data_IF_396233845643
#
_entry.id   IF_396233845643
#
_cell.length_a   1.000
_cell.length_b   1.000
_cell.length_c   1.000
_cell.angle_alpha   90.00
_cell.angle_beta   90.00
_cell.angle_gamma   90.00
#
_symmetry.space_group_name_H-M   'P 1'
#
loop_
_entity.id
_entity.type
_entity.pdbx_description
1 polymer ?
#
# COMPACT_ATOMS: atom_id res chain seq x y z
N UNK A 1 -20.25 -17.74 -55.35
CA UNK A 1 -19.19 -18.77 -55.17
C UNK A 1 -18.01 -17.81 -55.40
N UNK A 2 -18.01 -16.59 -53.99
CA UNK A 2 -17.48 -15.30 -54.54
C UNK A 2 -15.86 -15.60 -53.16
N UNK A 3 -14.92 -15.24 -54.52
CA UNK A 3 -13.38 -14.90 -53.77
C UNK A 3 -12.89 -13.61 -53.55
N UNK A 4 -13.52 -13.06 -52.51
CA UNK A 4 -12.52 -12.04 -51.64
C UNK A 4 -12.28 -11.85 -50.33
N UNK A 5 -10.87 -11.78 -50.68
CA UNK A 5 -9.68 -11.65 -49.51
C UNK A 5 -9.55 -10.36 -49.68
N UNK A 6 -9.92 -9.91 -48.00
CA UNK A 6 -9.78 -8.29 -47.79
C UNK A 6 -8.65 -8.64 -46.43
N UNK A 7 -7.87 -7.79 -46.58
CA UNK A 7 -6.55 -7.64 -46.14
C UNK A 7 -7.01 -6.29 -45.69
N UNK A 8 -7.23 -6.02 -44.19
CA UNK A 8 -7.31 -4.64 -44.04
C UNK A 8 -5.82 -4.52 -42.83
N UNK A 9 -5.37 -3.13 -43.65
CA UNK A 9 -3.80 -2.68 -43.09
C UNK A 9 -4.29 -1.54 -42.10
N UNK A 10 -3.79 -1.81 -41.12
CA UNK A 10 -3.93 -0.87 -39.99
C UNK A 10 -2.82 0.27 -40.25
N UNK A 11 -3.04 1.50 -40.00
CA UNK A 11 -2.40 2.86 -39.89
C UNK A 11 -1.73 2.84 -38.57
N UNK A 12 -0.59 2.89 -38.76
CA UNK A 12 0.72 3.08 -37.78
C UNK A 12 0.87 4.60 -37.22
N UNK A 13 -0.23 5.44 -36.71
CA UNK A 13 -0.01 6.70 -36.12
C UNK A 13 1.15 6.74 -35.25
N UNK A 14 2.35 6.99 -35.57
CA UNK A 14 3.25 6.89 -34.41
C UNK A 14 3.13 8.54 -33.84
N UNK A 15 3.02 8.65 -32.46
CA UNK A 15 3.64 9.99 -32.16
C UNK A 15 4.80 10.58 -31.32
N UNK A 16 6.09 10.71 -32.64
CA UNK A 16 7.44 11.64 -31.88
C UNK A 16 6.87 12.96 -31.51
N UNK A 17 7.52 12.96 -30.36
CA UNK A 17 8.18 14.19 -29.58
C UNK A 17 8.81 15.21 -30.09
N UNK A 18 8.88 16.02 -30.93
CA UNK A 18 9.88 16.63 -31.28
C UNK A 18 10.47 17.65 -30.39
N UNK A 19 12.28 16.88 -30.68
CA UNK A 19 12.87 17.70 -29.65
C UNK A 19 13.26 19.53 -30.77
N UNK A 20 13.04 20.46 -29.58
CA UNK A 20 13.72 21.46 -30.84
C UNK A 20 14.87 22.12 -29.38
N UNK A 21 16.22 22.34 -30.22
CA UNK A 21 17.46 22.89 -29.79
C UNK A 21 17.84 24.09 -30.33
N UNK A 22 18.22 25.17 -29.16
CA UNK A 22 19.22 26.12 -29.91
C UNK A 22 18.37 27.58 -29.43
N UNK A 23 18.64 28.37 -29.28
CA UNK A 23 20.24 28.90 -28.63
C UNK A 23 19.96 30.24 -27.95
N UNK A 24 21.02 30.36 -26.65
CA UNK A 24 21.19 31.64 -26.60
C UNK A 24 22.13 32.02 -25.16
N UNK A 25 23.13 31.78 -25.08
CA UNK A 25 23.93 32.85 -23.64
C UNK A 25 23.60 33.35 -22.57
N UNK A 26 24.56 33.33 -21.65
CA UNK A 26 25.09 34.01 -21.00
C UNK A 26 25.87 33.49 -19.57
N UNK A 27 26.97 33.31 -19.35
CA UNK A 27 28.01 33.00 -18.32
C UNK A 27 29.45 33.28 -18.54
N UNK A 28 30.26 33.91 -18.30
CA UNK A 28 30.76 34.56 -17.07
C UNK A 28 31.45 35.58 -16.98
N UNK A 29 32.36 36.08 -15.70
CA UNK A 29 32.74 35.44 -14.91
C UNK A 29 33.38 36.31 -13.67
N UNK A 30 33.58 35.45 -12.35
CA UNK A 30 34.18 35.96 -11.20
C UNK A 30 34.56 35.07 -10.35
N UNK A 31 35.71 34.28 -9.92
CA UNK A 31 36.13 33.27 -8.55
C UNK A 31 37.01 34.45 -7.97
N UNK A 32 37.67 33.48 -6.56
CA UNK A 32 37.54 32.63 -5.76
C UNK A 32 37.82 32.86 -4.41
N UNK A 33 37.57 32.56 -3.20
CA UNK A 33 37.60 32.77 -2.05
C UNK A 33 38.39 31.11 -1.34
N UNK A 34 39.49 31.06 -0.89
CA UNK A 34 39.78 29.77 0.33
C UNK A 34 39.59 29.66 1.50
N UNK A 35 39.63 28.58 1.96
CA UNK A 35 40.52 28.61 3.38
C UNK A 35 39.46 27.39 4.45
N UNK A 36 39.88 26.18 4.56
CA UNK A 36 40.62 25.17 5.17
C UNK A 36 39.60 25.02 6.93
N UNK A 37 38.95 24.34 7.73
CA UNK A 37 39.49 23.36 8.77
C UNK A 37 38.67 22.36 9.25
N UNK A 38 39.49 21.17 8.84
CA UNK A 38 38.96 20.20 10.21
C UNK A 38 39.19 20.31 11.54
N UNK A 39 38.86 19.83 12.29
CA UNK A 39 39.33 18.92 13.42
C UNK A 39 37.86 18.54 14.11
N UNK A 40 38.79 16.82 14.74
CA UNK A 40 37.70 15.75 15.39
C UNK A 40 37.41 15.82 16.68
N UNK A 41 36.52 14.94 17.30
CA UNK A 41 35.88 14.77 18.49
C UNK A 41 37.42 14.07 19.57
N UNK A 42 37.38 14.01 20.63
CA UNK A 42 37.88 12.91 21.54
C UNK A 42 37.07 12.00 22.02
N UNK A 43 37.47 10.60 22.31
CA UNK A 43 36.70 9.44 23.45
C UNK A 43 37.80 9.61 24.46
N UNK A 44 36.92 9.20 25.44
CA UNK A 44 37.89 8.43 26.83
C UNK A 44 36.77 7.89 27.64
N UNK A 45 37.11 6.71 27.86
CA UNK A 45 36.45 6.34 29.66
C UNK A 45 37.64 6.35 30.53
N UNK A 46 37.05 6.66 31.75
CA UNK A 46 38.18 5.84 32.89
C UNK A 46 37.32 5.66 34.19
N UNK A 47 37.28 4.31 35.00
CA UNK A 47 36.44 4.15 36.25
C UNK A 47 37.42 4.58 37.22
N UNK A 48 36.32 4.93 37.81
CA UNK A 48 36.52 4.53 39.50
C UNK A 48 35.36 4.64 40.60
N UNK A 49 35.54 3.44 41.51
CA UNK A 49 34.66 3.21 42.89
C UNK A 49 35.43 3.01 43.82
N UNK A 50 35.91 2.79 44.82
CA UNK A 50 34.43 2.95 45.62
C UNK A 50 34.70 3.67 46.78
N UNK A 51 33.80 3.86 47.77
CA UNK A 51 33.29 4.63 49.39
C UNK A 51 31.94 4.60 49.90
N UNK A 52 31.35 3.60 50.43
CA UNK A 52 30.45 3.32 51.69
C UNK A 52 29.50 4.91 52.05
N UNK A 53 28.39 3.97 52.14
CA UNK A 53 26.99 4.57 53.06
C UNK A 53 26.64 5.42 53.80
N UNK A 54 25.90 6.54 53.99
CA UNK A 54 25.18 6.58 55.47
C UNK A 54 23.90 6.52 54.72
N UNK A 55 23.00 5.85 55.54
CA UNK A 55 21.83 5.76 55.45
C UNK A 55 20.81 6.82 55.65
N UNK A 56 20.20 7.49 54.72
CA UNK A 56 19.11 8.89 55.03
C UNK A 56 17.35 8.23 54.16
N UNK A 57 16.69 7.95 55.22
CA UNK A 57 15.61 7.70 54.86
C UNK A 57 15.06 8.83 53.82
N UNK A 58 14.44 8.50 52.83
CA UNK A 58 13.90 9.63 51.78
C UNK A 58 12.52 9.94 52.58
N UNK A 59 11.77 10.60 52.36
CA UNK A 59 10.37 10.92 52.67
C UNK A 59 9.16 10.31 51.92
N UNK A 60 8.27 10.01 52.26
CA UNK A 60 6.72 9.10 51.85
C UNK A 60 6.30 10.20 50.84
N UNK A 61 6.46 10.51 49.21
CA UNK A 61 5.67 10.76 48.30
C UNK A 61 4.58 10.10 47.25
N UNK A 62 3.54 10.16 47.55
CA UNK A 62 2.54 9.12 47.06
C UNK A 62 2.39 9.01 45.77
N UNK A 63 2.69 7.54 45.22
CA UNK A 63 2.60 6.99 43.97
C UNK A 63 2.05 8.07 43.12
N UNK A 64 2.67 8.40 42.09
CA UNK A 64 2.01 8.92 40.51
C UNK A 64 1.90 7.67 40.20
N UNK A 65 0.57 7.58 40.03
CA UNK A 65 0.48 6.00 38.84
C UNK A 65 0.52 6.57 37.43
N UNK A 66 1.34 6.49 37.02
CA UNK A 66 1.42 6.24 35.24
C UNK A 66 0.09 5.66 35.14
N UNK A 67 -0.62 6.39 34.80
CA UNK A 67 -1.91 5.80 34.16
C UNK A 67 -1.85 5.22 32.99
N UNK A 68 -1.78 4.32 32.58
CA UNK A 68 -1.92 3.55 31.34
C UNK A 68 -2.72 3.90 30.45
N UNK A 69 -2.53 4.91 29.48
CA UNK A 69 -3.34 5.30 28.29
C UNK A 69 -3.97 3.98 27.84
N UNK A 70 -4.99 3.48 28.17
CA UNK A 70 -5.69 2.38 27.77
C UNK A 70 -5.89 3.08 26.11
N UNK A 71 -4.96 2.38 24.96
CA UNK A 71 -5.85 2.53 23.63
C UNK A 71 -6.54 1.92 23.67
N UNK A 72 -8.08 2.25 23.84
CA UNK A 72 -9.33 1.82 23.80
C UNK A 72 -9.27 1.73 22.02
N UNK A 73 -8.59 1.34 21.41
CA UNK A 73 -8.65 0.95 19.61
C UNK A 73 -9.81 0.12 19.81
N UNK A 74 -11.09 0.01 20.16
CA UNK A 74 -12.50 0.24 19.80
C UNK A 74 -12.62 1.32 18.80
N UNK A 75 -12.89 1.14 17.52
CA UNK A 75 -13.25 1.94 16.88
C UNK A 75 -14.95 1.60 16.45
N UNK A 76 -15.85 2.50 17.07
CA UNK A 76 -16.79 1.77 17.18
C UNK A 76 -17.32 1.35 15.99
N UNK A 77 -17.72 0.46 15.35
CA UNK A 77 -18.09 -0.51 13.88
C UNK A 77 -19.91 0.72 14.19
N UNK A 78 -19.47 2.11 14.13
CA UNK A 78 -21.00 2.39 13.17
C UNK A 78 -21.25 2.02 11.94
N UNK A 79 -22.29 1.34 11.33
CA UNK A 79 -22.85 0.99 10.52
C UNK A 79 -22.10 2.03 9.20
N UNK A 80 -21.29 2.25 8.42
CA UNK A 80 -21.67 2.61 7.12
C UNK A 80 -22.50 3.15 6.46
N UNK A 81 -23.23 4.09 6.70
CA UNK A 81 -24.55 4.57 6.23
C UNK A 81 -24.06 5.73 5.23
N UNK A 82 -24.95 5.56 4.15
CA UNK A 82 -24.84 6.73 3.37
C UNK A 82 -24.60 7.91 3.56
N UNK A 83 -24.01 9.05 3.11
CA UNK A 83 -24.22 10.47 3.52
C UNK A 83 -24.62 11.39 2.01
N UNK A 84 -25.80 11.54 2.45
CA UNK A 84 -26.30 12.29 1.21
C UNK A 84 -25.43 13.54 0.84
N UNK A 85 -24.36 13.89 0.66
CA UNK A 85 -24.23 14.94 0.39
C UNK A 85 -22.87 14.71 -0.79
N UNK A 86 -22.60 15.44 -1.39
CA UNK A 86 -21.43 16.05 -2.48
C UNK A 86 -19.88 15.52 -1.51
N UNK A 87 -19.32 14.39 -1.82
CA UNK A 87 -17.87 14.11 -1.40
C UNK A 87 -16.92 15.67 -1.42
N UNK A 88 -16.90 15.86 -3.12
CA UNK A 88 -16.22 17.30 -3.43
C UNK A 88 -16.33 18.58 -2.68
N UNK A 89 -17.70 18.52 -2.03
CA UNK A 89 -17.89 19.85 -0.83
C UNK A 89 -16.99 19.77 0.30
N UNK A 90 -16.50 18.61 0.38
CA UNK A 90 -15.35 18.01 1.84
C UNK A 90 -14.28 18.17 0.85
N UNK A 91 -14.01 17.24 0.00
CA UNK A 91 -12.76 17.29 -0.09
C UNK A 91 -12.30 17.79 -1.64
N UNK A 92 -11.45 18.23 -1.99
CA UNK A 92 -10.57 19.08 -3.33
C UNK A 92 -10.45 17.48 -4.42
N UNK A 93 -11.33 17.77 -5.34
CA UNK A 93 -10.68 16.65 -6.40
C UNK A 93 -9.14 16.69 -6.80
N UNK A 94 -8.21 16.11 -6.79
CA UNK A 94 -7.35 15.95 -7.03
C UNK A 94 -7.41 15.16 -8.64
N UNK A 95 -6.01 14.31 -9.36
CA UNK A 95 -5.86 13.10 -10.06
C UNK A 95 -6.75 12.08 -10.12
N UNK A 96 -6.43 11.49 -10.88
CA UNK A 96 -7.20 10.28 -11.32
C UNK A 96 -5.76 9.46 -11.52
N UNK A 97 -6.36 8.42 -10.52
CA UNK A 97 -4.71 7.34 -10.20
C UNK A 97 -5.42 6.05 -10.67
N UNK A 98 -6.23 5.23 -10.74
CA UNK A 98 -6.58 4.18 -11.15
C UNK A 98 -8.15 4.47 -12.22
N UNK A 99 -7.63 4.84 -13.35
CA UNK A 99 -9.05 5.36 -14.66
C UNK A 99 -9.94 4.19 -14.84
N UNK A 100 -9.35 3.01 -14.94
CA UNK A 100 -10.74 2.49 -15.15
C UNK A 100 -11.39 1.32 -14.19
N UNK A 101 -10.95 2.05 -12.76
CA UNK A 101 -11.40 1.62 -11.05
C UNK A 101 -12.21 3.26 -10.87
N UNK A 102 -11.89 4.26 -11.54
CA UNK A 102 -13.14 5.15 -11.39
C UNK A 102 -12.82 5.83 -9.69
N UNK A 103 -11.29 5.89 -9.56
CA UNK A 103 -10.60 6.26 -8.51
C UNK A 103 -9.57 7.52 -8.69
N UNK A 104 -9.96 8.62 -7.82
CA UNK A 104 -9.14 10.01 -7.61
C UNK A 104 -8.61 9.95 -6.48
N UNK A 105 -7.50 10.22 -6.60
CA UNK A 105 -6.32 11.04 -5.07
C UNK A 105 -7.30 12.29 -5.36
N UNK A 106 -7.60 12.67 -3.54
CA UNK A 106 -8.10 14.08 -3.60
C UNK A 106 -7.55 14.52 -1.77
N UNK A 107 -7.65 15.40 -1.53
CA UNK A 107 -7.54 16.04 -0.77
C UNK A 107 -8.54 16.76 0.34
N UNK A 108 -8.35 16.74 1.82
CA UNK A 108 -8.97 17.31 2.51
C UNK A 108 -8.99 18.56 2.38
N UNK A 109 -10.49 19.51 2.32
CA UNK A 109 -10.42 21.06 2.33
C UNK A 109 -9.98 21.94 3.95
N UNK A 110 -10.09 21.00 4.32
CA UNK A 110 -10.14 21.33 6.06
C UNK A 110 -8.99 21.43 6.29
N UNK A 111 -8.37 20.02 6.38
CA UNK A 111 -6.79 19.23 6.61
C UNK A 111 -5.92 18.75 5.29
N UNK A 112 -5.43 19.96 4.94
CA UNK A 112 -4.47 19.53 3.39
C UNK A 112 -3.48 18.77 3.63
N UNK A 113 -3.28 18.24 4.99
CA UNK A 113 -2.04 17.03 5.44
C UNK A 113 -2.89 15.73 5.15
N UNK A 114 -4.00 15.76 5.25
CA UNK A 114 -5.29 14.47 4.78
C UNK A 114 -5.39 13.80 3.55
N UNK A 115 -4.46 13.08 2.93
CA UNK A 115 -5.21 12.59 1.60
C UNK A 115 -5.82 11.55 1.36
N UNK A 116 -6.99 11.34 0.97
CA UNK A 116 -7.61 9.84 0.76
C UNK A 116 -7.94 9.71 -0.97
N UNK A 117 -8.35 8.26 -1.21
CA UNK A 117 -8.99 8.29 -2.72
C UNK A 117 -10.31 7.90 -2.59
N UNK A 118 -11.03 8.14 -3.30
CA UNK A 118 -12.35 8.40 -4.03
C UNK A 118 -12.82 8.07 -5.14
N UNK A 119 -13.51 6.54 -4.33
CA UNK A 119 -13.64 6.07 -5.78
C UNK A 119 -15.08 5.80 -6.25
N UNK A 120 -15.47 6.38 -7.44
CA UNK A 120 -16.73 7.18 -8.32
C UNK A 120 -17.44 5.81 -8.45
N UNK A 121 -18.70 5.51 -8.18
CA UNK A 121 -19.80 3.95 -8.94
C UNK A 121 -20.67 4.41 -9.59
N UNK A 122 -21.39 3.89 -10.26
CA UNK A 122 -22.14 4.25 -10.96
C UNK A 122 -22.83 2.58 -11.19
N UNK A 123 -23.60 2.72 -10.32
CA UNK A 123 -24.22 0.99 -10.11
C UNK A 123 -25.44 1.09 -9.22
N UNK A 124 -26.17 0.19 -9.51
CA UNK A 124 -27.70 -0.19 -8.45
C UNK A 124 -26.81 0.45 -6.87
N UNK A 125 -27.94 0.82 -6.47
CA UNK A 125 -27.90 1.28 -4.92
C UNK A 125 -27.72 -0.06 -4.11
N UNK A 126 -28.21 -1.29 -4.12
CA UNK A 126 -28.34 -2.36 -3.48
C UNK A 126 -27.52 -3.51 -3.71
N UNK A 127 -26.57 -3.16 -5.08
CA UNK A 127 -25.10 -3.55 -5.25
C UNK A 127 -24.13 -2.86 -4.62
N UNK A 128 -24.14 -1.42 -4.34
CA UNK A 128 -23.35 -0.46 -3.01
C UNK A 128 -23.36 -0.83 -2.21
N UNK A 129 -24.96 -1.05 -1.31
CA UNK A 129 -24.67 -1.26 -0.48
C UNK A 129 -24.41 -2.79 0.25
N UNK A 130 -24.49 -3.89 -0.83
CA UNK A 130 -23.90 -5.10 -0.02
C UNK A 130 -22.24 -5.05 -0.46
N UNK A 131 -21.93 -4.49 -1.23
CA UNK A 131 -19.98 -3.94 -0.92
C UNK A 131 -19.65 -3.68 -0.39
N UNK A 132 -20.40 -2.05 0.33
CA UNK A 132 -20.07 -1.22 1.93
C UNK A 132 -20.40 -2.45 2.73
N UNK A 133 -21.16 -3.37 3.21
CA UNK A 133 -21.65 -3.93 4.35
C UNK A 133 -20.32 -5.25 4.57
N UNK A 134 -19.95 -5.84 2.93
CA UNK A 134 -19.00 -6.73 2.85
C UNK A 134 -17.42 -6.54 3.53
N UNK A 135 -17.53 -5.09 3.09
CA UNK A 135 -16.29 -4.21 3.53
C UNK A 135 -15.75 -4.07 4.79
N UNK A 136 -17.16 -3.76 5.72
CA UNK A 136 -17.26 -3.19 6.70
C UNK A 136 -17.23 -5.02 7.84
N UNK A 137 -18.02 -5.31 7.47
CA UNK A 137 -17.86 -6.57 7.99
C UNK A 137 -16.43 -7.60 8.01
N UNK A 138 -15.90 -7.56 6.86
CA UNK A 138 -14.69 -8.14 6.87
C UNK A 138 -13.47 -7.12 6.99
N UNK A 139 -13.67 -5.98 8.17
CA UNK A 139 -12.84 -4.95 8.28
C UNK A 139 -11.38 -5.28 9.02
N UNK A 140 -10.25 -5.63 8.30
CA UNK A 140 -9.15 -5.87 8.78
C UNK A 140 -8.29 -5.77 8.17
N UNK A 141 -6.78 -5.44 9.10
CA UNK A 141 -5.73 -4.78 8.89
C UNK A 141 -4.88 -5.15 7.55
N UNK A 142 -5.16 -6.09 6.97
CA UNK A 142 -4.91 -6.44 5.52
C UNK A 142 -5.35 -5.83 4.44
N UNK A 143 -6.61 -5.39 4.54
CA UNK A 143 -7.59 -4.88 3.50
C UNK A 143 -7.34 -3.01 3.72
N UNK A 144 -7.58 -2.37 2.75
CA UNK A 144 -7.98 -0.94 2.45
C UNK A 144 -9.07 -0.44 3.24
N UNK A 145 -9.32 0.62 4.68
CA UNK A 145 -10.28 0.92 5.48
C UNK A 145 -10.87 1.74 4.42
N UNK A 146 -12.37 1.03 4.49
CA UNK A 146 -12.94 2.48 3.98
C UNK A 146 -13.74 3.65 5.37
N UNK A 147 -13.76 4.30 4.87
CA UNK A 147 -13.67 5.30 5.48
C UNK A 147 -14.84 6.13 5.40
N UNK A 148 -15.42 6.19 4.43
CA UNK A 148 -16.57 6.57 4.35
C UNK A 148 -17.34 6.22 3.04
N UNK A 149 -18.70 6.72 2.62
CA UNK A 149 -19.45 6.53 1.70
C UNK A 149 -20.48 7.69 1.42
N UNK A 150 -20.41 8.41 0.29
CA UNK A 150 -21.44 9.34 -0.08
C UNK A 150 -22.48 8.80 -0.98
N UNK A 151 -23.79 9.03 -1.16
CA UNK A 151 -24.39 9.44 -2.73
C UNK A 151 -24.83 10.82 -2.76
N UNK A 152 -24.48 10.96 -3.84
CA UNK A 152 -24.37 12.02 -4.62
C UNK A 152 -25.29 12.05 -5.75
N UNK A 153 -26.24 12.59 -6.72
CA UNK A 153 -27.43 12.10 -7.99
C UNK A 153 -27.17 10.65 -8.14
N UNK A 154 -26.88 10.41 -9.11
CA UNK A 154 -26.44 8.72 -9.63
C UNK A 154 -25.09 8.32 -9.26
N UNK A 155 -24.63 8.71 -8.59
CA UNK A 155 -23.54 7.70 -8.01
C UNK A 155 -23.30 7.98 -6.29
N UNK A 156 -23.05 6.77 -6.10
CA UNK A 156 -21.81 6.21 -4.68
C UNK A 156 -20.47 6.74 -5.29
N UNK A 157 -20.02 7.49 -4.29
CA UNK A 157 -18.40 7.83 -3.69
C UNK A 157 -18.12 6.87 -2.75
N UNK A 158 -17.08 6.15 -2.84
CA UNK A 158 -16.16 5.56 -1.49
C UNK A 158 -14.96 6.06 -1.46
N UNK A 159 -14.89 6.66 0.08
CA UNK A 159 -13.41 7.58 0.25
C UNK A 159 -12.72 5.98 1.57
N UNK A 160 -11.71 6.05 0.90
CA UNK A 160 -10.83 5.26 1.29
C UNK A 160 -9.50 5.85 1.98
N UNK A 161 -8.99 5.08 2.88
CA UNK A 161 -7.31 5.32 3.45
C UNK A 161 -6.50 5.31 2.25
N UNK A 162 -5.74 6.44 1.80
CA UNK A 162 -4.85 6.55 1.25
C UNK A 162 -3.69 5.86 0.67
N UNK A 163 -3.11 5.07 -0.47
CA UNK A 163 -1.87 4.46 -0.52
C UNK A 163 -1.15 4.94 -1.43
N UNK A 164 -0.18 5.07 -1.73
CA UNK A 164 1.29 5.46 -2.66
C UNK A 164 1.38 5.02 -3.96
N UNK A 165 1.63 3.76 -3.91
CA UNK A 165 1.14 2.68 -5.01
C UNK A 165 1.08 1.32 -4.92
N UNK A 166 0.52 0.48 -6.47
CA UNK A 166 0.52 -0.72 -6.39
C UNK A 166 2.26 -1.31 -6.67
N UNK A 167 1.78 -2.91 -6.04
CA UNK A 167 3.04 -3.60 -6.23
C UNK A 167 3.53 -3.56 -7.75
N UNK A 168 2.52 -2.80 -8.78
CA UNK A 168 3.12 -3.58 -10.36
C UNK A 168 4.08 -1.74 -10.30
N UNK A 169 3.47 -1.07 -9.82
CA UNK A 169 4.42 -0.11 -10.00
C UNK A 169 5.84 0.00 -9.26
N UNK A 170 5.97 -1.18 -8.35
CA UNK A 170 7.30 -1.44 -7.35
C UNK A 170 7.84 -2.13 -8.93
N UNK A 171 7.41 -3.67 -9.14
CA UNK A 171 8.28 -4.25 -10.27
C UNK A 171 8.66 -3.20 -11.64
N UNK A 172 7.90 -2.45 -11.83
CA UNK A 172 8.00 -1.56 -12.53
C UNK A 172 8.88 -0.42 -12.42
N UNK A 173 9.63 -0.24 -11.29
CA UNK A 173 10.89 0.41 -10.76
C UNK A 173 12.20 0.10 -11.11
N UNK A 174 13.17 0.86 -10.79
CA UNK A 174 14.34 0.24 -10.51
C UNK A 174 14.53 0.23 -9.59
N UNK A 175 13.97 -0.38 -8.40
CA UNK A 175 13.82 -0.59 -6.79
C UNK A 175 13.86 -2.13 -6.95
N UNK A 176 15.44 -2.42 -6.22
CA UNK A 176 15.80 -3.69 -5.77
C UNK A 176 14.91 -4.29 -4.39
N UNK A 177 14.30 -5.36 -4.29
CA UNK A 177 13.91 -5.72 -2.62
C UNK A 177 15.11 -6.95 -2.45
N UNK A 178 15.50 -6.32 -1.01
CA UNK A 178 16.42 -7.72 0.04
C UNK A 178 15.16 -8.80 0.33
N UNK A 179 15.81 -9.89 0.43
CA UNK A 179 14.70 -11.10 1.24
C UNK A 179 13.72 -10.37 2.83
N UNK A 180 14.20 -9.42 3.43
CA UNK A 180 13.10 -9.09 4.18
C UNK A 180 12.24 -8.52 3.89
N UNK A 181 12.46 -7.40 2.99
CA UNK A 181 11.42 -6.79 2.19
C UNK A 181 10.26 -7.67 1.23
N UNK A 182 10.94 -8.63 0.82
CA UNK A 182 9.80 -8.89 -0.12
C UNK A 182 9.07 -10.28 1.07
N UNK A 183 9.60 -10.78 2.48
CA UNK A 183 8.77 -10.75 3.43
C UNK A 183 7.78 -9.99 4.35
N UNK A 184 7.98 -8.43 4.13
CA UNK A 184 7.18 -7.43 4.99
C UNK A 184 6.20 -7.17 3.77
N UNK A 185 6.97 -7.47 2.30
CA UNK A 185 5.56 -7.42 1.73
C UNK A 185 4.84 -9.02 1.52
N UNK A 186 4.78 -10.25 1.73
CA UNK A 186 4.50 -11.38 1.63
C UNK A 186 3.41 -11.32 2.83
N UNK A 187 3.86 -11.31 4.16
CA UNK A 187 3.73 -11.33 5.60
C UNK A 187 1.86 -10.96 5.45
N UNK A 188 1.78 -9.50 5.04
CA UNK A 188 0.30 -9.28 5.51
C UNK A 188 -0.20 -9.80 4.79
N UNK A 189 -0.17 -10.19 3.36
CA UNK A 189 -0.51 -10.92 2.59
C UNK A 189 -1.71 -12.02 3.06
N UNK A 190 -0.33 -12.95 3.28
CA UNK A 190 -0.83 -14.63 3.93
C UNK A 190 -1.64 -14.07 5.28
N UNK A 191 -1.44 -13.02 6.20
CA UNK A 191 -2.30 -12.65 6.95
C UNK A 191 -3.47 -12.40 6.94
N UNK A 192 -4.14 -11.46 5.76
CA UNK A 192 -5.25 -11.38 5.12
C UNK A 192 -5.97 -12.44 4.68
N UNK A 193 -4.99 -13.30 3.36
CA UNK A 193 -5.90 -14.43 3.21
C UNK A 193 -6.42 -15.34 4.07
N UNK A 194 -5.11 -16.05 5.43
CA UNK A 194 -5.78 -16.33 6.73
C UNK A 194 -6.65 -15.91 7.38
N UNK A 195 -6.71 -14.28 7.41
CA UNK A 195 -8.15 -14.21 7.98
C UNK A 195 -9.65 -13.93 7.62
N UNK A 196 -9.55 -14.05 5.72
CA UNK A 196 -10.07 -14.30 5.16
C UNK A 196 -10.98 -16.00 4.89
N UNK A 197 -10.30 -16.93 5.37
CA UNK A 197 -10.25 -18.18 4.91
C UNK A 197 -10.78 -18.55 6.41
N UNK A 198 -11.13 -17.98 7.76
CA UNK A 198 -11.22 -18.30 9.19
C UNK A 198 -12.84 -17.60 8.90
N UNK A 199 -13.27 -16.81 8.18
CA UNK A 199 -14.92 -16.11 7.56
C UNK A 199 -15.31 -16.66 6.32
N UNK A 200 -14.65 -18.12 5.98
CA UNK A 200 -15.10 -19.05 5.09
C UNK A 200 -15.41 -18.04 3.49
N UNK A 201 -14.22 -17.38 3.45
CA UNK A 201 -14.39 -16.75 2.23
C UNK A 201 -12.93 -16.63 1.62
N UNK A 202 -12.78 -16.39 0.07
CA UNK A 202 -11.68 -16.10 -0.56
C UNK A 202 -11.52 -14.87 -1.54
N UNK A 203 -10.75 -14.31 -2.25
CA UNK A 203 -10.08 -13.50 -2.59
C UNK A 203 -10.61 -13.68 -4.42
N UNK A 204 -11.59 -12.81 -5.07
CA UNK A 204 -12.01 -13.14 -5.94
C UNK A 204 -10.73 -12.91 -6.95
N UNK A 205 -9.66 -12.15 -6.63
CA UNK A 205 -8.37 -11.99 -7.32
C UNK A 205 -7.62 -11.68 -6.78
N UNK A 206 -5.99 -11.85 -6.94
CA UNK A 206 -4.59 -11.41 -6.25
C UNK A 206 -3.77 -11.56 -7.56
N UNK A 207 -3.29 -9.91 -7.67
CA UNK A 207 -2.46 -9.69 -8.50
C UNK A 207 -1.82 -8.73 -7.90
N UNK A 208 -0.50 -8.23 -8.80
CA UNK A 208 0.36 -6.96 -8.58
C UNK A 208 -0.74 -6.06 -8.10
N UNK A 209 -1.87 -5.78 -8.89
CA UNK A 209 -2.69 -4.39 -8.90
C UNK A 209 -3.40 -4.75 -7.59
N UNK A 210 -3.39 -5.59 -6.74
CA UNK A 210 -4.26 -5.50 -5.73
C UNK A 210 -3.63 -5.51 -4.52
N UNK A 211 -1.74 -6.06 -4.67
CA UNK A 211 -1.79 -5.87 -3.58
C UNK A 211 -0.64 -3.90 -3.79
N UNK A 212 -1.17 -3.45 -2.27
CA UNK A 212 -1.02 -1.78 -2.46
C UNK A 212 0.05 -1.65 -1.36
N UNK A 213 0.58 -0.53 -1.38
CA UNK A 213 1.37 0.31 -0.11
C UNK A 213 1.11 1.66 0.11
N UNK A 214 0.97 1.50 1.45
CA UNK A 214 0.42 3.05 1.93
C UNK A 214 1.80 4.08 2.30
N UNK A 215 1.55 4.95 2.84
CA UNK A 215 2.61 6.35 3.11
C UNK A 215 3.59 5.92 3.78
N UNK A 216 2.65 4.60 5.13
CA UNK A 216 3.38 4.57 6.40
C UNK A 216 4.66 3.39 6.12
N UNK A 217 4.52 2.87 5.09
CA UNK A 217 5.14 1.07 4.37
C UNK A 217 4.04 -0.21 3.97
N UNK A 218 2.50 0.43 4.79
CA UNK A 218 2.05 -0.65 5.25
C UNK A 218 1.60 -1.19 3.94
N UNK A 219 1.21 -2.99 4.16
CA UNK A 219 0.48 -3.23 2.92
C UNK A 219 -0.98 -3.89 3.15
N UNK A 220 -1.42 -4.08 1.83
CA UNK A 220 -3.18 -3.84 1.58
C UNK A 220 -3.37 -4.76 0.54
N UNK A 221 -4.58 -5.26 0.55
CA UNK A 221 -4.88 -6.40 -0.56
C UNK A 221 -6.35 -5.65 -0.48
N UNK A 222 -6.64 -5.05 -2.16
CA UNK A 222 -7.43 -4.32 -2.74
C UNK A 222 -8.57 -5.98 -3.11
N UNK A 223 -9.54 -5.60 -3.33
CA UNK A 223 -10.60 -6.46 -4.27
C UNK A 223 -11.84 -7.27 -2.68
N UNK A 224 -11.40 -7.09 -1.54
CA UNK A 224 -11.91 -7.45 -0.05
C UNK A 224 -13.55 -7.55 -0.61
N UNK A 225 -14.29 -6.76 -1.03
CA UNK A 225 -15.55 -6.03 -1.29
C UNK A 225 -15.97 -7.43 -2.64
N UNK A 226 -15.50 -7.95 -3.21
CA UNK A 226 -15.43 -8.80 -4.20
C UNK A 226 -15.11 -10.50 -3.85
N UNK A 227 -14.76 -10.84 -2.34
CA UNK A 227 -14.66 -12.10 -1.95
C UNK A 227 -15.59 -12.59 -2.17
N UNK A 228 -15.59 -13.89 -2.20
CA UNK A 228 -16.45 -14.95 -2.41
C UNK A 228 -16.31 -15.96 -0.96
N UNK A 229 -17.31 -16.57 -0.66
CA UNK A 229 -17.67 -17.81 -0.46
C UNK A 229 -17.34 -18.67 -0.64
N UNK A 230 -16.23 -19.68 -0.01
CA UNK A 230 -15.74 -21.23 -0.30
C UNK A 230 -16.22 -22.14 0.56
N UNK A 231 -16.86 -23.13 0.44
CA UNK A 231 -16.90 -24.58 1.19
C UNK A 231 -15.33 -25.13 1.64
N UNK A 232 -15.54 -25.26 2.29
CA UNK A 232 -14.45 -25.90 3.67
C UNK A 232 -13.68 -26.63 2.47
N UNK A 233 -14.62 -27.84 1.71
CA UNK A 233 -14.23 -28.94 0.97
C UNK A 233 -13.28 -28.42 -0.21
N UNK A 234 -13.58 -27.48 -0.87
CA UNK A 234 -12.72 -26.63 -2.00
C UNK A 234 -11.44 -25.45 -1.84
N UNK A 235 -11.48 -25.24 -0.23
CA UNK A 235 -10.00 -24.95 0.25
C UNK A 235 -9.09 -25.50 0.08
N UNK A 236 -8.73 -25.11 -0.96
CA UNK A 236 -6.98 -25.19 -1.33
C UNK A 236 -6.44 -24.32 -1.71
N UNK A 237 -5.03 -24.24 -1.83
CA UNK A 237 -3.99 -23.34 -2.60
C UNK A 237 -4.49 -22.23 -3.59
N UNK A 238 -5.25 -22.94 -4.74
CA UNK A 238 -5.40 -22.14 -5.89
C UNK A 238 -6.71 -21.20 -5.59
N UNK A 239 -7.98 -21.83 -4.62
CA UNK A 239 -9.08 -20.60 -4.43
C UNK A 239 -8.67 -20.14 -3.40
N UNK A 240 -7.61 -19.66 -2.23
CA UNK A 240 -7.22 -19.00 -1.36
C UNK A 240 -6.27 -18.45 -2.17
N UNK A 241 -5.67 -18.52 -3.33
CA UNK A 241 -4.98 -17.42 -3.90
C UNK A 241 -3.68 -17.52 -3.46
N UNK A 242 -3.05 -18.61 -2.79
CA UNK A 242 -1.70 -18.99 -2.82
C UNK A 242 -0.95 -19.11 -3.57
N UNK A 243 -1.48 -20.15 -4.32
CA UNK A 243 -0.71 -20.25 -5.95
C UNK A 243 -0.55 -18.64 -6.33
N UNK A 244 -1.05 -17.85 -6.80
CA UNK A 244 -1.44 -16.94 -7.16
C UNK A 244 -0.15 -15.24 -6.12
N UNK A 245 0.06 -15.37 -4.83
CA UNK A 245 1.39 -15.27 -4.37
C UNK A 245 2.45 -15.84 -4.70
N UNK A 246 2.34 -16.91 -4.50
CA UNK A 246 3.57 -18.01 -5.26
C UNK A 246 3.73 -17.12 -6.67
N UNK A 247 3.10 -16.81 -7.60
CA UNK A 247 4.08 -16.32 -8.69
C UNK A 247 4.03 -14.94 -8.66
N UNK A 248 3.71 -14.64 -7.31
CA UNK A 248 3.83 -12.63 -6.86
C UNK A 248 5.45 -13.22 -6.34
N UNK A 249 5.84 -13.48 -5.72
CA UNK A 249 6.62 -14.12 -4.97
C UNK A 249 7.80 -14.43 -6.13
N UNK A 250 7.48 -15.29 -6.88
CA UNK A 250 8.61 -16.10 -8.04
C UNK A 250 8.75 -14.35 -8.77
N UNK A 251 7.95 -13.73 -8.86
CA UNK A 251 8.31 -12.27 -9.86
C UNK A 251 8.98 -11.27 -9.33
N UNK A 252 8.58 -11.11 -7.75
CA UNK A 252 9.90 -10.08 -6.95
C UNK A 252 11.46 -10.68 -7.11
N UNK A 253 11.43 -12.10 -6.76
CA UNK A 253 12.65 -12.69 -6.87
C UNK A 253 13.75 -12.31 -7.70
N UNK A 254 13.14 -12.60 -9.25
CA UNK A 254 13.08 -12.93 -10.66
C UNK A 254 13.72 -11.52 -10.69
N UNK A 255 12.86 -10.06 -10.15
CA UNK A 255 13.45 -8.69 -10.55
C UNK A 255 14.34 -8.51 -10.44
N UNK A 256 14.83 -9.01 -9.05
CA UNK A 256 16.70 -8.69 -8.14
C UNK A 256 17.16 -9.28 -9.32
N UNK A 257 17.30 -10.56 -9.34
CA UNK A 257 18.14 -11.50 -10.79
C UNK A 257 18.39 -10.68 -11.54
N UNK A 258 17.41 -9.93 -12.45
CA UNK A 258 18.17 -9.26 -13.20
C UNK A 258 19.07 -7.89 -13.52
N UNK A 259 19.03 -7.21 -12.16
CA UNK A 259 19.83 -6.25 -11.62
C UNK A 259 21.25 -6.64 -10.85
N UNK A 260 20.95 -7.99 -10.27
CA UNK A 260 21.98 -8.60 -9.39
C UNK A 260 21.92 -10.10 -9.74
N UNK A 261 22.60 -10.75 -10.59
CA UNK A 261 22.25 -11.97 -10.97
C UNK A 261 22.58 -13.20 -10.15
N UNK A 262 23.58 -13.14 -8.91
CA UNK A 262 24.42 -12.92 -7.88
C UNK A 262 23.94 -12.92 -6.93
N UNK A 263 22.80 -12.39 -6.64
CA UNK A 263 21.50 -12.20 -4.94
C UNK A 263 21.62 -13.53 -4.71
N UNK A 264 21.87 -13.58 -2.89
CA UNK A 264 22.47 -14.86 -2.61
C UNK A 264 21.02 -14.70 -1.73
N UNK A 265 20.04 -15.71 -2.37
CA UNK A 265 18.92 -15.95 -1.63
C UNK A 265 19.10 -17.08 -0.64
N UNK A 266 18.16 -16.58 0.72
CA UNK A 266 18.85 -18.06 1.62
C UNK A 266 17.65 -19.10 1.04
N UNK A 267 18.07 -20.03 1.03
CA UNK A 267 17.12 -21.42 0.95
C UNK A 267 15.56 -21.33 1.40
N UNK A 268 15.28 -20.61 2.87
CA UNK A 268 14.24 -20.25 3.14
C UNK A 268 13.75 -19.65 1.80
N UNK A 269 14.28 -18.30 1.34
CA UNK A 269 13.49 -17.34 0.29
C UNK A 269 13.17 -18.40 -0.92
N UNK A 270 14.39 -19.06 -1.28
CA UNK A 270 14.01 -20.12 -2.53
C UNK A 270 12.65 -20.74 -2.44
N UNK A 271 12.79 -21.39 -1.19
CA UNK A 271 11.54 -22.73 -0.54
C UNK A 271 10.21 -21.72 -0.82
N UNK A 272 10.06 -20.82 -0.34
CA UNK A 272 8.70 -19.88 -0.33
C UNK A 272 7.78 -20.02 -1.15
N UNK A 273 7.88 -20.07 -2.97
CA UNK A 273 6.94 -19.98 -3.71
C UNK A 273 6.54 -21.75 -3.57
N UNK A 274 7.66 -22.51 -3.68
CA UNK A 274 6.66 -24.01 -3.58
C UNK A 274 5.77 -23.71 -2.36
N UNK A 275 6.40 -23.74 -1.17
CA UNK A 275 5.63 -23.70 0.24
C UNK A 275 3.95 -23.19 0.04
N UNK A 276 4.04 -22.22 -0.78
CA UNK A 276 2.75 -21.53 -1.50
C UNK A 276 1.69 -22.24 -2.05
N UNK A 277 2.60 -23.00 -2.72
CA UNK A 277 1.61 -24.03 -4.13
C UNK A 277 0.91 -24.92 -3.12
N UNK A 278 2.04 -25.25 -2.27
CA UNK A 278 1.04 -26.76 -1.73
C UNK A 278 0.05 -26.49 -0.64
#
# INVERSE_FOLDING_TARGET
>A
MDNNRFKATRPETMFFPVIADSDGNDSAPTAPIERTKEVAAPTTLTKSNPTTLPKIKPPTKPLVKIRKRKRNSEIPTSSLQPLSKDPWSVYIKGIEIFPRKGIFLAQNRENKMELVHIQQLKAEPASIQSLVKTVNDLSYRSFPQLMCHYQHEDYSFLVWEPVECSLSQVLGSKYTLNETEIASIVWPILIGIRYLRDCDRALATLTNDEVLFTGSGGVRIAGVEHSCRIDPEDMNAATLKLTALSEIVKRLMKKNEKFDPDFPWSPEAQNLPHRLDT
#
